data_IF_598995382842
#
_entry.id   IF_598995382842
#
_cell.length_a   1.000
_cell.length_b   1.000
_cell.length_c   1.000
_cell.angle_alpha   90.00
_cell.angle_beta   90.00
_cell.angle_gamma   90.00
#
_symmetry.space_group_name_H-M   'P 1'
#
loop_
_entity.id
_entity.type
_entity.pdbx_description
1 polymer ?
#
# COMPACT_ATOMS: atom_id res chain seq x y z
N UNK A 1 12.45 -2.04 35.61
CA UNK A 1 11.60 -1.66 35.98
C UNK A 1 10.74 -0.50 34.81
N UNK A 2 9.83 -1.08 34.51
CA UNK A 2 9.42 -0.11 33.13
C UNK A 2 8.15 0.86 34.44
N UNK A 3 7.52 2.09 33.74
CA UNK A 3 7.07 2.94 34.07
C UNK A 3 5.46 2.16 34.28
N UNK A 4 4.95 1.27 34.21
CA UNK A 4 3.93 0.14 34.82
C UNK A 4 3.96 -0.45 35.81
N UNK A 5 4.91 -0.74 36.52
CA UNK A 5 5.03 -1.76 37.29
C UNK A 5 5.35 -0.87 38.65
N UNK A 6 5.56 0.39 39.12
CA UNK A 6 5.91 1.04 39.85
C UNK A 6 6.09 2.44 39.39
N UNK A 7 5.54 3.28 40.82
CA UNK A 7 5.37 4.94 40.69
C UNK A 7 6.95 5.39 40.86
N UNK A 8 7.96 5.96 39.94
CA UNK A 8 9.16 6.25 39.91
C UNK A 8 9.09 7.94 40.93
N UNK A 9 7.90 8.65 40.84
CA UNK A 9 7.65 10.16 41.37
C UNK A 9 7.01 9.93 42.92
N UNK A 10 6.65 8.28 43.34
CA UNK A 10 6.17 8.44 44.94
C UNK A 10 6.92 8.85 45.83
N UNK A 11 8.04 8.43 45.65
CA UNK A 11 9.60 8.84 46.78
C UNK A 11 9.65 10.43 46.47
N UNK A 12 9.31 11.06 45.99
CA UNK A 12 9.97 12.35 45.96
C UNK A 12 9.43 13.50 46.75
N UNK A 13 10.58 13.98 47.92
CA UNK A 13 10.07 15.13 48.76
C UNK A 13 9.20 16.30 48.51
N UNK A 14 9.47 16.76 46.98
CA UNK A 14 9.24 18.12 46.85
C UNK A 14 7.96 17.66 46.00
N UNK A 15 7.34 16.67 45.81
CA UNK A 15 6.12 16.36 45.07
C UNK A 15 4.75 15.98 46.01
N UNK A 16 3.91 16.74 46.09
CA UNK A 16 2.55 16.29 46.36
C UNK A 16 2.42 15.42 46.34
N UNK A 17 1.71 14.00 47.04
CA UNK A 17 1.00 12.81 46.75
C UNK A 17 0.24 12.37 45.26
N UNK A 18 -0.56 13.50 44.83
CA UNK A 18 -1.78 13.54 43.76
C UNK A 18 -1.09 14.02 42.51
N UNK A 19 0.15 15.10 42.74
CA UNK A 19 1.82 15.28 41.56
C UNK A 19 2.35 13.91 41.23
N UNK A 20 2.39 13.46 42.37
CA UNK A 20 3.47 12.35 41.59
C UNK A 20 2.35 10.77 40.79
N UNK A 21 1.46 11.18 41.50
CA UNK A 21 0.67 10.75 40.70
C UNK A 21 0.15 10.63 39.02
N UNK A 22 -0.20 12.36 39.36
CA UNK A 22 -0.62 12.82 37.81
C UNK A 22 0.82 12.60 36.66
N UNK A 23 1.67 12.80 37.49
CA UNK A 23 2.85 12.58 36.51
C UNK A 23 3.10 11.55 35.92
N UNK A 24 2.84 10.19 37.01
CA UNK A 24 3.01 8.80 36.56
C UNK A 24 1.69 8.33 35.40
N UNK A 25 0.82 9.15 35.62
CA UNK A 25 -0.37 8.59 34.65
C UNK A 25 0.43 8.91 33.42
N UNK A 26 0.66 10.17 33.58
CA UNK A 26 1.07 11.15 32.08
C UNK A 26 2.45 10.50 31.45
N UNK A 27 3.45 9.48 32.54
CA UNK A 27 4.90 8.92 31.64
C UNK A 27 3.75 7.54 30.96
N UNK A 28 2.92 6.91 31.79
CA UNK A 28 2.14 5.84 30.89
C UNK A 28 1.41 5.94 29.95
N UNK A 29 1.10 7.05 29.86
CA UNK A 29 0.14 7.70 28.58
C UNK A 29 1.10 8.26 27.16
N UNK A 30 2.40 8.87 27.83
CA UNK A 30 3.45 8.83 26.62
C UNK A 30 3.85 7.96 25.95
N UNK A 31 4.40 6.63 27.19
CA UNK A 31 4.45 5.36 26.35
C UNK A 31 3.22 4.91 25.71
N UNK A 32 2.27 4.56 25.88
CA UNK A 32 1.71 4.29 25.18
C UNK A 32 1.12 4.63 23.85
N UNK A 33 1.41 6.21 23.62
CA UNK A 33 1.35 7.02 22.70
C UNK A 33 2.55 7.06 21.81
N UNK A 34 3.95 6.72 22.10
CA UNK A 34 4.86 5.78 21.62
C UNK A 34 4.61 4.98 20.57
N UNK A 35 4.22 3.89 21.72
CA UNK A 35 3.74 2.47 21.04
C UNK A 35 2.75 2.97 20.09
N UNK A 36 1.48 3.54 20.22
CA UNK A 36 0.71 3.68 18.76
C UNK A 36 1.16 4.08 17.68
N UNK A 37 2.34 5.06 17.57
CA UNK A 37 3.25 5.86 17.07
C UNK A 37 3.98 4.27 15.98
N UNK A 38 5.23 3.59 16.79
CA UNK A 38 5.74 2.79 16.51
C UNK A 38 4.91 1.88 15.31
N UNK A 39 3.79 1.28 16.47
CA UNK A 39 2.64 0.46 15.41
C UNK A 39 2.19 0.84 14.24
N UNK A 40 1.69 2.43 14.72
CA UNK A 40 1.18 2.93 12.71
C UNK A 40 1.93 3.02 12.05
N UNK A 41 3.39 3.29 12.64
CA UNK A 41 4.51 3.21 11.47
C UNK A 41 4.63 2.20 10.36
N UNK A 42 4.94 1.29 11.65
CA UNK A 42 4.93 -0.15 10.73
C UNK A 42 3.95 -0.76 10.42
N UNK A 43 2.80 -0.46 10.60
CA UNK A 43 1.71 -0.76 9.79
C UNK A 43 0.91 0.35 8.49
N UNK A 44 1.65 1.33 8.30
CA UNK A 44 2.18 2.34 7.27
C UNK A 44 3.10 1.44 6.27
N UNK A 45 4.38 1.41 6.71
CA UNK A 45 5.37 0.67 5.93
C UNK A 45 4.57 -0.61 5.36
N UNK A 46 4.43 -1.44 5.99
CA UNK A 46 4.15 -3.16 5.82
C UNK A 46 3.03 -3.26 4.80
N UNK A 47 1.61 -2.45 4.52
CA UNK A 47 0.69 -2.71 3.39
C UNK A 47 1.29 -2.05 2.21
N UNK A 48 2.46 -1.33 1.54
CA UNK A 48 3.37 -0.81 0.65
C UNK A 48 3.58 -1.58 0.00
N UNK A 49 4.60 -2.48 0.56
CA UNK A 49 4.94 -3.63 -0.26
C UNK A 49 4.49 -4.91 -0.59
N UNK A 50 3.18 -5.11 -0.14
CA UNK A 50 2.20 -6.25 -0.37
C UNK A 50 1.64 -5.69 -1.60
N UNK A 51 1.16 -4.37 -1.26
CA UNK A 51 0.37 -3.67 -2.44
C UNK A 51 0.85 -3.55 -3.89
N UNK A 52 2.18 -3.03 -3.48
CA UNK A 52 3.17 -2.87 -5.11
C UNK A 52 3.08 -4.12 -5.47
N UNK A 53 3.67 -5.08 -4.27
CA UNK A 53 3.87 -6.25 -5.57
C UNK A 53 2.59 -7.07 -6.06
N UNK A 54 1.53 -7.03 -5.58
CA UNK A 54 0.02 -7.29 -6.26
C UNK A 54 0.28 -6.61 -7.46
N UNK A 55 0.03 -4.97 -7.58
CA UNK A 55 -0.07 -4.04 -8.43
C UNK A 55 0.71 -4.51 -9.36
N UNK A 56 1.85 -4.96 -9.24
CA UNK A 56 3.21 -5.06 -10.31
C UNK A 56 2.56 -6.75 -11.11
N UNK A 57 1.98 -7.67 -10.42
CA UNK A 57 1.42 -8.78 -10.93
C UNK A 57 0.38 -8.49 -11.80
N UNK A 58 -0.41 -7.64 -11.40
CA UNK A 58 -1.43 -7.40 -12.05
C UNK A 58 -1.08 -6.11 -13.32
N UNK A 59 -0.27 -6.06 -13.77
CA UNK A 59 0.46 -4.79 -14.29
C UNK A 59 0.57 -5.70 -15.54
N UNK A 60 1.59 -7.23 -14.98
CA UNK A 60 2.35 -8.13 -16.28
C UNK A 60 1.13 -8.72 -16.76
N UNK A 61 -0.29 -9.03 -15.74
CA UNK A 61 -1.27 -9.58 -16.22
C UNK A 61 -1.89 -8.96 -17.34
N UNK A 62 -2.17 -7.78 -17.16
CA UNK A 62 -3.00 -6.34 -18.13
C UNK A 62 -2.29 -6.23 -19.53
N UNK A 63 -0.72 -6.54 -18.97
CA UNK A 63 -0.04 -6.24 -20.46
C UNK A 63 0.07 -7.17 -20.90
N UNK A 64 0.09 -8.43 -20.71
CA UNK A 64 -0.16 -9.62 -21.80
C UNK A 64 -1.79 -9.86 -22.77
N UNK A 65 -2.42 -9.58 -21.68
CA UNK A 65 -4.07 -9.33 -22.16
C UNK A 65 -3.89 -8.29 -23.24
N UNK A 66 -3.46 -6.77 -22.99
CA UNK A 66 -3.18 -5.71 -24.02
C UNK A 66 -2.90 -6.04 -25.14
N UNK A 67 -1.15 -7.22 -24.91
CA UNK A 67 -0.48 -7.60 -26.31
C UNK A 67 -1.49 -8.25 -26.77
N UNK A 68 -2.21 -9.16 -26.56
CA UNK A 68 -3.32 -10.66 -26.99
C UNK A 68 -4.02 -9.99 -28.19
N UNK A 69 -4.57 -8.91 -27.11
CA UNK A 69 -5.80 -8.08 -27.41
C UNK A 69 -5.59 -7.04 -28.60
N UNK A 70 -4.30 -6.82 -28.52
CA UNK A 70 -4.00 -5.85 -30.08
C UNK A 70 -3.56 -7.08 -31.22
N UNK A 71 -2.43 -7.53 -30.91
CA UNK A 71 -2.31 -8.55 -32.09
C UNK A 71 -3.61 -9.39 -32.57
N UNK A 72 -4.30 -9.60 -31.55
CA UNK A 72 -5.89 -10.02 -32.13
C UNK A 72 -7.07 -9.26 -33.49
N UNK A 73 -6.72 -8.21 -33.02
CA UNK A 73 -7.09 -6.71 -33.57
C UNK A 73 -6.42 -6.29 -34.89
N UNK A 74 -4.78 -6.52 -34.86
CA UNK A 74 -4.12 -6.62 -36.24
C UNK A 74 -4.24 -7.14 -37.12
N UNK A 75 -4.77 -8.93 -36.42
CA UNK A 75 -4.99 -10.22 -37.51
C UNK A 75 -6.33 -9.97 -38.01
N UNK A 76 -7.32 -9.46 -37.61
CA UNK A 76 -8.57 -9.20 -38.00
C UNK A 76 -8.74 -7.89 -39.08
N UNK A 77 -8.12 -7.01 -38.59
CA UNK A 77 -7.57 -6.15 -39.82
C UNK A 77 -6.82 -6.53 -40.72
N UNK A 78 -5.81 -7.02 -40.56
CA UNK A 78 -4.96 -7.30 -41.78
C UNK A 78 -6.30 -8.71 -42.70
N UNK A 79 -6.88 -9.17 -42.51
CA UNK A 79 -7.59 -9.97 -42.82
C UNK A 79 -8.54 -9.74 -44.12
N UNK A 80 -9.34 -8.09 -43.36
CA UNK A 80 -10.15 -7.32 -43.61
C UNK A 80 -9.32 -6.81 -45.20
N UNK A 81 -8.27 -6.07 -44.98
CA UNK A 81 -7.53 -5.44 -45.80
C UNK A 81 -7.17 -6.48 -47.14
N UNK A 82 -6.42 -7.55 -46.51
CA UNK A 82 -6.21 -8.62 -47.59
C UNK A 82 -7.82 -8.95 -48.25
N UNK A 83 -8.78 -9.28 -48.02
CA UNK A 83 -9.79 -9.20 -48.35
C UNK A 83 -10.41 -8.24 -49.42
N UNK A 84 -10.50 -6.56 -48.82
CA UNK A 84 -10.89 -5.66 -49.57
C UNK A 84 -10.01 -5.36 -50.72
N UNK A 85 -8.55 -6.03 -50.90
CA UNK A 85 -7.78 -5.30 -51.70
C UNK A 85 -8.04 -7.01 -53.33
N UNK A 86 -8.63 -7.71 -52.58
CA UNK A 86 -9.16 -8.58 -53.80
C UNK A 86 -10.70 -8.32 -54.60
N UNK A 87 -11.29 -7.51 -53.75
CA UNK A 87 -12.18 -7.20 -55.03
C UNK A 87 -12.16 -6.39 -55.77
N UNK A 88 -10.69 -5.15 -55.24
CA UNK A 88 -10.62 -3.78 -56.14
C UNK A 88 -9.79 -4.27 -57.37
N UNK A 89 -8.93 -5.31 -57.09
CA UNK A 89 -8.19 -5.78 -58.43
C UNK A 89 -9.35 -6.37 -59.59
N UNK A 90 -10.42 -7.04 -59.61
CA UNK A 90 -11.41 -7.30 -61.09
C UNK A 90 -11.85 -6.42 -61.38
N UNK A 91 -12.02 -5.12 -61.12
CA UNK A 91 -13.19 -3.74 -61.28
C UNK A 91 -12.27 -3.22 -62.62
N UNK A 92 -10.83 -3.54 -62.86
CA UNK A 92 -10.30 -2.78 -63.86
C UNK A 92 -9.97 -3.28 -65.29
N UNK A 93 -10.23 -4.38 -65.66
CA UNK A 93 -10.12 -4.88 -67.20
C UNK A 93 -10.94 -5.40 -67.87
#
# INVERSE_FOLDING_TARGET
>A
MSVFDQNPYDAHPALASTEADLLWEYAKLAQHIKDLTATTKLLSEQPDQHLLGRLRVLERKMSLVLTLFKASVWGVINEQAASTDLFDNTTTM
#
